data_IF_982673326521
#
_entry.id   IF_982673326521
#
_cell.length_a   1.000
_cell.length_b   1.000
_cell.length_c   1.000
_cell.angle_alpha   90.00
_cell.angle_beta   90.00
_cell.angle_gamma   90.00
#
_symmetry.space_group_name_H-M   'P 1'
#
loop_
_entity.id
_entity.type
_entity.pdbx_description
1 polymer ?
#
# COMPACT_ATOMS: atom_id res chain seq x y z
N UNK A 1 9.11 -11.43 -27.21
CA UNK A 1 8.25 -10.70 -26.26
C UNK A 1 8.45 -10.45 -24.76
N UNK A 2 9.40 -9.66 -24.09
CA UNK A 2 10.09 -9.95 -22.93
C UNK A 2 8.73 -9.83 -21.77
N UNK A 3 8.45 -10.97 -20.96
CA UNK A 3 8.04 -10.48 -19.66
C UNK A 3 8.73 -9.91 -18.51
N UNK A 4 7.62 -8.86 -17.85
CA UNK A 4 8.26 -7.78 -17.18
C UNK A 4 8.51 -8.45 -16.32
N UNK A 5 9.94 -8.28 -15.77
CA UNK A 5 11.05 -8.91 -14.42
C UNK A 5 9.05 -8.78 -13.12
N UNK A 6 9.43 -9.65 -12.37
CA UNK A 6 9.11 -9.41 -10.58
C UNK A 6 9.38 -7.92 -10.12
N UNK A 7 10.46 -7.73 -9.85
CA UNK A 7 11.01 -6.27 -9.49
C UNK A 7 10.33 -5.10 -9.73
N UNK A 8 10.17 -5.18 -11.55
CA UNK A 8 9.44 -4.24 -12.14
C UNK A 8 8.09 -3.76 -11.76
N UNK A 9 7.22 -4.76 -12.06
CA UNK A 9 5.95 -5.18 -11.41
C UNK A 9 5.82 -4.28 -10.39
N UNK A 10 6.45 -4.84 -8.83
CA UNK A 10 6.71 -4.56 -7.51
C UNK A 10 6.54 -3.11 -7.84
N UNK A 11 7.99 -2.45 -8.50
CA UNK A 11 8.17 -1.22 -8.25
C UNK A 11 7.08 -0.22 -9.03
N UNK A 12 6.32 -0.76 -10.23
CA UNK A 12 5.48 0.17 -10.98
C UNK A 12 4.03 -0.13 -9.97
N UNK A 13 4.01 -1.15 -9.31
CA UNK A 13 2.67 -1.02 -8.45
C UNK A 13 3.17 0.27 -7.01
N UNK A 14 4.13 -0.18 -6.38
CA UNK A 14 4.92 1.10 -5.91
C UNK A 14 4.19 2.37 -5.94
N UNK A 15 4.98 2.72 -7.15
CA UNK A 15 4.65 4.26 -7.59
C UNK A 15 3.10 4.50 -8.36
N UNK A 16 2.62 3.49 -8.37
CA UNK A 16 1.43 4.00 -8.54
C UNK A 16 0.35 4.31 -7.60
N UNK A 17 0.68 3.26 -6.68
CA UNK A 17 0.06 3.54 -5.32
C UNK A 17 0.55 5.33 -4.84
N UNK A 18 1.97 5.74 -4.66
CA UNK A 18 2.33 6.79 -4.20
C UNK A 18 1.93 8.06 -5.50
N UNK A 19 1.65 7.67 -6.52
CA UNK A 19 0.97 8.78 -7.65
C UNK A 19 -0.55 8.96 -6.75
N UNK A 20 -1.03 7.50 -6.76
CA UNK A 20 -2.55 8.12 -6.47
C UNK A 20 -2.70 8.82 -4.91
N UNK A 21 -1.85 8.63 -4.16
CA UNK A 21 -2.11 9.22 -2.82
C UNK A 21 -1.60 10.13 -2.93
N UNK A 22 -0.78 10.75 -3.59
CA UNK A 22 -0.37 12.31 -3.92
C UNK A 22 -1.55 13.33 -4.18
N UNK A 23 -2.31 12.52 -5.52
CA UNK A 23 -3.17 13.19 -6.06
C UNK A 23 -4.53 13.41 -5.28
N UNK A 24 -4.57 11.74 -4.90
CA UNK A 24 -6.29 12.53 -3.99
C UNK A 24 -6.27 12.68 -2.34
N UNK A 25 -4.86 12.86 -1.85
CA UNK A 25 -5.21 13.90 -0.86
C UNK A 25 -3.80 14.86 -0.49
N UNK A 26 -3.45 15.28 -1.67
CA UNK A 26 -2.43 16.61 -1.82
C UNK A 26 -1.67 16.50 -0.79
N UNK A 27 -0.80 14.92 -0.99
CA UNK A 27 0.42 15.05 -0.35
C UNK A 27 1.86 16.09 -0.95
N UNK A 28 2.38 16.09 -0.05
CA UNK A 28 3.90 17.00 -0.99
C UNK A 28 4.28 15.61 -1.33
N UNK A 29 4.82 15.97 -2.71
CA UNK A 29 5.84 14.64 -3.47
C UNK A 29 7.05 14.13 -2.45
N UNK A 30 7.86 15.63 -1.75
CA UNK A 30 8.75 15.12 -0.79
C UNK A 30 8.34 14.20 0.66
N UNK A 31 7.26 13.82 1.03
CA UNK A 31 6.67 13.45 2.04
C UNK A 31 6.28 12.29 1.79
N UNK A 32 6.19 11.55 0.44
CA UNK A 32 6.25 10.26 0.58
C UNK A 32 7.02 9.50 -0.58
N UNK A 33 7.54 8.51 -0.58
CA UNK A 33 7.96 7.44 -1.47
C UNK A 33 7.72 6.29 -1.38
N UNK A 34 8.63 5.29 -2.70
CA UNK A 34 8.48 4.08 -2.91
C UNK A 34 9.46 3.67 -2.29
N UNK A 35 9.69 2.38 -1.79
CA UNK A 35 10.84 2.36 -1.05
C UNK A 35 11.44 0.99 -1.86
N UNK A 36 12.74 1.34 -2.59
CA UNK A 36 13.29 0.07 -3.10
C UNK A 36 13.53 -1.08 -2.21
N UNK A 37 13.66 -2.28 -2.64
CA UNK A 37 13.99 -3.59 -2.37
C UNK A 37 14.90 -4.22 -1.71
N UNK A 38 14.72 -5.16 -0.84
CA UNK A 38 15.88 -5.15 -0.16
C UNK A 38 16.00 -4.58 1.54
N UNK A 39 15.25 -3.08 1.45
CA UNK A 39 15.40 -2.45 2.59
C UNK A 39 13.81 -3.01 3.49
N UNK A 40 14.44 -3.44 4.78
CA UNK A 40 13.16 -3.98 5.27
C UNK A 40 12.39 -2.70 5.49
N UNK A 41 10.81 -2.90 6.19
CA UNK A 41 9.70 -2.44 6.24
C UNK A 41 8.69 -2.03 5.17
N UNK A 42 8.00 -1.02 5.40
CA UNK A 42 6.79 -0.55 4.16
C UNK A 42 7.39 -0.61 2.82
N UNK A 43 6.52 -0.62 1.90
CA UNK A 43 7.18 -0.41 0.63
C UNK A 43 6.70 1.14 0.04
N UNK A 44 6.20 1.53 0.62
CA UNK A 44 5.54 3.16 0.52
C UNK A 44 6.11 3.67 2.64
N UNK A 45 6.79 4.85 2.24
CA UNK A 45 7.60 5.17 3.20
C UNK A 45 6.66 6.91 3.15
N UNK A 46 6.25 7.10 4.65
CA UNK A 46 5.68 8.54 4.54
C UNK A 46 6.26 9.28 5.96
N UNK A 47 6.12 10.92 5.41
CA UNK A 47 6.53 11.62 6.96
C UNK A 47 5.45 11.56 7.46
N UNK A 48 5.46 12.31 8.62
CA UNK A 48 4.32 12.61 9.67
C UNK A 48 3.07 13.20 8.56
N UNK A 49 3.49 14.21 7.88
CA UNK A 49 2.33 15.11 6.92
C UNK A 49 1.77 14.03 6.87
N UNK A 50 2.37 13.12 5.59
CA UNK A 50 1.36 12.14 4.62
C UNK A 50 0.49 11.13 5.86
N UNK A 51 1.34 10.88 6.61
CA UNK A 51 0.79 9.62 7.64
C UNK A 51 -0.90 10.12 8.17
N UNK A 52 -0.82 11.69 8.40
CA UNK A 52 -1.63 12.74 8.77
C UNK A 52 -3.28 12.52 7.67
N UNK A 53 -3.00 12.39 6.92
CA UNK A 53 -3.91 12.18 5.90
C UNK A 53 -3.85 10.92 5.15
N UNK A 54 -2.98 9.92 5.12
CA UNK A 54 -3.23 8.71 5.05
C UNK A 54 -2.99 7.35 6.10
N UNK A 55 -3.16 7.36 7.37
CA UNK A 55 -2.60 6.71 8.53
C UNK A 55 -2.65 5.20 7.96
N UNK A 56 -1.78 4.57 7.03
CA UNK A 56 -2.18 3.87 6.67
C UNK A 56 -0.78 3.11 6.18
N UNK A 57 0.07 2.02 7.01
CA UNK A 57 1.50 0.90 6.14
C UNK A 57 0.98 0.24 4.91
N UNK A 58 2.03 0.94 4.27
CA UNK A 58 1.42 -0.30 2.92
C UNK A 58 2.17 -1.32 2.39
N UNK A 59 1.65 -2.34 2.18
CA UNK A 59 2.34 -3.57 1.19
C UNK A 59 1.81 -3.69 -0.04
N UNK A 60 2.70 -3.66 -1.11
CA UNK A 60 2.22 -3.69 -2.84
C UNK A 60 2.92 -5.31 -3.18
N UNK A 61 1.82 -6.11 -3.53
CA UNK A 61 2.28 -7.79 -3.83
C UNK A 61 1.31 -7.56 -5.52
N UNK A 62 2.90 -7.29 -6.35
CA UNK A 62 2.36 -7.47 -7.63
C UNK A 62 2.44 -8.93 -8.55
N UNK A 63 1.88 -9.94 -8.22
CA UNK A 63 2.27 -11.57 -8.48
C UNK A 63 0.78 -12.15 -9.27
N UNK A 64 1.25 -13.17 -9.34
CA UNK A 64 -0.16 -13.93 -10.41
C UNK A 64 -0.74 -14.96 -9.37
N UNK A 65 -0.02 -15.05 -8.44
CA UNK A 65 -0.23 -16.28 -7.37
C UNK A 65 -0.04 -15.23 -6.23
N UNK A 66 -0.73 -14.97 -5.54
CA UNK A 66 -0.54 -14.50 -4.01
C UNK A 66 -1.75 -15.14 -2.94
N UNK A 67 -0.92 -15.61 -1.67
CA UNK A 67 -1.48 -16.13 -0.44
C UNK A 67 -1.45 -14.69 -0.01
N UNK A 68 -3.12 -14.40 -0.01
CA UNK A 68 -3.21 -13.63 0.71
C UNK A 68 -3.05 -13.19 2.26
N UNK A 69 -3.59 -13.85 3.04
CA UNK A 69 -3.75 -14.53 4.30
C UNK A 69 -2.05 -14.04 5.13
N UNK A 70 -0.78 -15.07 4.30
CA UNK A 70 0.52 -14.46 3.86
C UNK A 70 0.97 -13.17 3.61
N UNK A 71 0.72 -12.80 2.46
CA UNK A 71 1.01 -10.94 2.48
C UNK A 71 0.28 -9.67 3.12
N UNK A 72 -0.66 -10.33 4.18
CA UNK A 72 -1.64 -9.59 5.26
C UNK A 72 -0.41 -9.27 6.26
N UNK A 73 -0.30 -11.15 6.45
CA UNK A 73 0.74 -10.76 7.98
C UNK A 73 2.38 -9.80 7.60
N UNK A 74 2.81 -10.57 6.54
CA UNK A 74 4.38 -9.64 6.31
C UNK A 74 4.24 -8.05 6.37
N UNK A 75 2.46 -7.47 5.77
CA UNK A 75 2.28 -6.02 6.11
C UNK A 75 2.49 -5.88 7.62
N UNK A 76 2.21 -6.87 8.24
CA UNK A 76 1.78 -6.63 9.53
C UNK A 76 2.94 -6.51 10.25
N UNK A 77 3.36 -7.24 10.03
CA UNK A 77 5.08 -7.33 10.51
C UNK A 77 5.92 -5.89 10.19
N UNK A 78 5.68 -5.95 8.74
CA UNK A 78 6.44 -4.37 8.54
C UNK A 78 5.83 -3.16 8.81
N UNK A 79 4.75 -3.14 9.38
CA UNK A 79 4.06 -1.95 9.79
C UNK A 79 4.72 -1.23 11.13
N UNK A 80 4.78 0.06 11.22
CA UNK A 80 5.41 0.92 11.78
C UNK A 80 4.19 1.72 13.21
N UNK A 81 3.27 0.96 13.40
CA UNK A 81 2.60 0.92 14.39
C UNK A 81 1.15 1.61 13.49
N UNK A 82 1.43 1.91 12.41
CA UNK A 82 0.08 1.62 11.59
C UNK A 82 -0.39 0.78 11.55
N UNK A 83 -2.05 0.87 10.85
CA UNK A 83 -2.45 0.43 10.13
C UNK A 83 -2.12 -0.73 8.74
N UNK A 84 -2.51 -2.04 9.07
CA UNK A 84 -1.25 -2.62 7.79
C UNK A 84 -2.41 -2.92 6.64
N UNK A 85 -2.17 -2.58 5.67
CA UNK A 85 -3.05 -2.73 3.96
C UNK A 85 -2.19 -3.36 3.24
N UNK A 86 -2.85 -4.11 2.12
CA UNK A 86 -1.87 -5.11 1.33
C UNK A 86 -2.18 -4.32 -0.01
N UNK A 87 -1.66 -3.77 -0.92
CA UNK A 87 -2.12 -3.38 -2.40
C UNK A 87 -1.77 -4.77 -3.22
N UNK A 88 -2.89 -5.41 -3.50
CA UNK A 88 -2.19 -6.32 -4.67
C UNK A 88 -3.08 -6.06 -5.86
N UNK A 89 -2.49 -6.75 -7.20
CA UNK A 89 -2.33 -7.05 -7.76
C UNK A 89 -1.89 -8.07 -9.10
N UNK A 90 -2.66 -8.03 -9.82
CA UNK A 90 -1.87 -9.37 -11.03
C UNK A 90 -2.12 -8.57 -12.64
N UNK A 91 -1.82 -9.53 -13.45
CA UNK A 91 -1.72 -9.03 -14.98
C UNK A 91 -3.03 -8.82 -15.00
N UNK A 92 -3.52 -7.82 -15.87
CA UNK A 92 -4.46 -7.55 -16.55
C UNK A 92 -6.25 -7.57 -15.57
N UNK A 93 -5.47 -7.07 -14.00
CA UNK A 93 -6.70 -6.75 -12.98
C UNK A 93 -6.38 -5.54 -12.64
N UNK A 94 -7.33 -4.64 -11.72
CA UNK A 94 -6.99 -3.28 -11.04
C UNK A 94 -6.85 -4.46 -9.49
N UNK A 95 -5.46 -2.79 -9.25
CA UNK A 95 -5.48 -2.86 -7.73
C UNK A 95 -6.28 -3.37 -6.93
N UNK A 96 -6.35 -4.06 -6.03
CA UNK A 96 -7.34 -3.77 -4.80
C UNK A 96 -6.63 -3.78 -3.47
N UNK A 97 -7.10 -3.70 -2.50
CA UNK A 97 -6.80 -3.63 -1.04
C UNK A 97 -7.78 -4.86 -0.31
N UNK A 98 -6.76 -5.38 0.51
CA UNK A 98 -6.83 -6.05 1.80
C UNK A 98 -6.85 -5.39 3.11
N UNK A 99 -7.80 -5.09 3.71
CA UNK A 99 -7.83 -4.74 4.77
C UNK A 99 -8.47 -5.23 5.91
N UNK A 100 -7.83 -5.17 7.47
CA UNK A 100 -8.98 -5.57 8.03
C UNK A 100 -10.27 -5.33 8.15
N UNK A 101 -11.28 -7.07 8.23
CA UNK A 101 -12.50 -6.26 8.46
C UNK A 101 -12.91 -5.27 9.41
N UNK A 102 -12.71 -5.40 10.80
CA UNK A 102 -13.41 -4.32 11.45
C UNK A 102 -12.83 -3.43 11.55
N UNK A 103 -11.43 -2.83 11.03
CA UNK A 103 -10.83 -1.92 10.46
C UNK A 103 -11.74 -0.68 9.57
N UNK A 104 -12.14 -1.67 8.44
CA UNK A 104 -12.98 -0.83 7.63
C UNK A 104 -14.13 -0.85 8.07
N UNK A 105 -15.01 -1.41 8.96
CA UNK A 105 -15.98 -0.88 8.95
C UNK A 105 -15.95 0.25 10.07
N UNK A 106 -14.59 0.35 11.01
CA UNK A 106 -14.70 1.48 11.70
C UNK A 106 -14.65 2.67 10.81
N UNK A 107 -13.80 2.65 9.87
CA UNK A 107 -13.41 4.06 8.76
C UNK A 107 -14.94 4.17 8.27
N UNK A 108 -15.81 3.58 8.05
CA UNK A 108 -16.97 3.76 7.49
C UNK A 108 -17.87 4.42 8.60
N UNK A 109 -17.61 3.99 9.63
CA UNK A 109 -18.61 4.63 11.22
C UNK A 109 -18.08 6.15 11.49
N UNK A 110 -16.87 5.70 11.34
CA UNK A 110 -15.94 7.68 11.96
C UNK A 110 -16.58 8.25 10.16
N UNK A 111 -16.31 8.03 9.24
CA UNK A 111 -16.80 9.14 8.13
C UNK A 111 -18.36 9.25 8.30
N UNK A 112 -19.38 8.66 8.90
CA UNK A 112 -20.56 8.76 8.84
C UNK A 112 -20.59 9.86 10.05
N UNK A 113 -19.72 10.32 10.77
CA UNK A 113 -20.04 11.56 12.35
C UNK A 113 -20.31 12.62 11.37
N UNK A 114 -20.39 13.36 10.46
CA UNK A 114 -20.41 14.86 10.18
C UNK A 114 -22.10 15.05 9.99
#
# INVERSE_FOLDING_TARGET
MKTQSAKAKGRNLQKWVVSKLIETFDIHPEDIKSCSMGAGGEDVVMARAAREKFPFSVECKNVEKLNVWDAYEQAKANSSGYEPIVVMKKNHKKPLVVLDAEHFIEIIKNNDKD
#
